data_IF_183602301370
#
_entry.id   IF_183602301370
#
_cell.length_a   1.000
_cell.length_b   1.000
_cell.length_c   1.000
_cell.angle_alpha   90.00
_cell.angle_beta   90.00
_cell.angle_gamma   90.00
#
_symmetry.space_group_name_H-M   'P 1'
#
loop_
_entity.id
_entity.type
_entity.pdbx_description
1 polymer ?
#
# COMPACT_ATOMS: atom_id res chain seq x y z
N UNK A 1 7.60 11.70 -11.93
CA UNK A 1 8.96 11.17 -11.96
C UNK A 1 8.86 9.74 -11.37
N UNK A 2 9.83 8.89 -12.15
CA UNK A 2 9.76 7.23 -11.87
C UNK A 2 10.56 7.05 -10.68
N UNK A 3 10.34 6.65 -9.55
CA UNK A 3 10.66 6.75 -8.59
C UNK A 3 11.99 5.67 -9.21
N UNK A 4 13.39 5.78 -8.93
CA UNK A 4 14.21 4.91 -9.11
C UNK A 4 14.68 4.31 -7.95
N UNK A 5 14.11 3.28 -7.10
CA UNK A 5 14.11 2.56 -6.37
C UNK A 5 15.60 1.68 -6.23
N UNK A 6 16.67 1.95 -5.54
CA UNK A 6 17.79 0.77 -6.06
C UNK A 6 17.60 -0.56 -5.62
N UNK A 7 15.90 -0.68 -5.11
CA UNK A 7 15.67 -2.37 -4.77
C UNK A 7 14.39 -2.87 -5.39
N UNK A 8 14.19 -4.29 -5.61
CA UNK A 8 13.16 -4.56 -6.13
C UNK A 8 11.90 -3.62 -5.46
N UNK A 9 10.57 -3.67 -6.32
CA UNK A 9 9.09 -2.71 -5.61
C UNK A 9 9.09 -3.30 -4.23
N UNK A 10 8.74 -4.16 -4.34
CA UNK A 10 8.52 -5.07 -3.35
C UNK A 10 9.53 -5.34 -1.91
N UNK A 11 10.44 -4.69 -2.34
CA UNK A 11 11.27 -4.71 -0.91
C UNK A 11 10.88 -3.26 -0.16
N UNK A 12 10.24 -2.12 -0.96
CA UNK A 12 10.01 -1.25 -0.61
C UNK A 12 8.57 -1.06 0.52
N UNK A 13 7.86 -1.89 -0.33
CA UNK A 13 6.51 -2.26 0.36
C UNK A 13 6.63 -3.30 1.45
N UNK A 14 7.51 -3.91 1.78
CA UNK A 14 7.64 -4.81 3.00
C UNK A 14 8.37 -4.17 4.21
N UNK A 15 9.13 -3.39 3.60
CA UNK A 15 9.56 -2.10 4.37
C UNK A 15 9.04 -1.48 5.49
N UNK A 16 7.65 -0.56 4.71
CA UNK A 16 6.85 0.40 5.48
C UNK A 16 5.75 -0.96 6.17
N UNK A 17 5.54 -2.08 5.61
CA UNK A 17 4.74 -2.75 6.75
C UNK A 17 5.41 -3.51 7.48
N UNK A 18 6.54 -3.90 7.54
CA UNK A 18 7.62 -4.00 8.87
C UNK A 18 7.86 -3.62 9.96
N UNK A 19 7.53 -2.01 9.08
CA UNK A 19 7.57 -0.80 10.35
C UNK A 19 6.09 -0.71 11.17
N UNK A 20 4.93 -0.75 10.37
CA UNK A 20 3.21 -0.52 10.60
C UNK A 20 3.38 -2.03 11.87
N UNK A 21 3.76 -3.36 11.05
CA UNK A 21 3.41 -4.17 12.12
C UNK A 21 4.41 -4.05 13.43
N UNK A 22 5.83 -3.58 13.26
CA UNK A 22 6.11 -3.77 14.82
C UNK A 22 5.97 -2.65 15.67
N UNK A 23 4.92 -1.51 14.92
CA UNK A 23 3.99 -1.11 15.95
C UNK A 23 2.84 -1.29 16.55
N UNK A 24 2.48 -2.31 16.59
CA UNK A 24 0.94 -2.87 16.47
C UNK A 24 -0.01 -2.11 15.63
N UNK A 25 0.12 -2.02 14.33
CA UNK A 25 -0.94 -1.14 13.69
C UNK A 25 -1.63 -2.07 12.96
N UNK A 26 -2.93 -1.15 13.12
CA UNK A 26 -3.99 -1.96 13.15
C UNK A 26 -4.03 -2.81 11.15
N UNK A 27 -5.03 -3.77 11.52
CA UNK A 27 -4.67 -4.63 9.60
C UNK A 27 -4.95 -3.79 8.61
N UNK A 28 -5.98 -2.74 8.67
CA UNK A 28 -6.15 -1.72 7.62
C UNK A 28 -4.97 -1.03 7.11
N UNK A 29 -4.45 -0.75 8.32
CA UNK A 29 -3.06 0.17 7.95
C UNK A 29 -2.24 -0.65 7.59
N UNK A 30 -1.71 -2.20 7.41
CA UNK A 30 -0.39 -2.54 7.40
C UNK A 30 -0.99 -3.54 5.88
N UNK A 31 -2.31 -2.85 5.29
CA UNK A 31 -2.57 -3.79 4.21
C UNK A 31 -2.07 -2.59 3.23
N UNK A 32 -3.09 -1.02 3.87
CA UNK A 32 -2.57 -0.14 2.83
C UNK A 32 -0.59 -0.16 2.48
N UNK A 33 -0.25 -0.32 3.58
CA UNK A 33 1.30 0.05 3.55
C UNK A 33 2.02 -0.76 2.50
N UNK A 34 0.87 -2.36 2.45
CA UNK A 34 1.56 -2.78 1.00
C UNK A 34 1.39 -2.57 -0.23
N UNK A 35 -0.01 -2.22 -0.44
CA UNK A 35 -0.65 -0.93 -1.71
C UNK A 35 -0.71 -0.11 -2.32
N UNK A 36 -0.05 0.54 -1.15
CA UNK A 36 0.04 2.29 -1.37
C UNK A 36 0.66 2.66 -2.54
N UNK A 37 1.75 1.71 -2.79
CA UNK A 37 2.23 2.12 -4.39
C UNK A 37 2.13 1.46 -5.67
N UNK A 38 0.79 0.21 -5.47
CA UNK A 38 0.04 -0.47 -6.35
C UNK A 38 -0.91 0.41 -7.16
N UNK A 39 -1.25 1.45 -6.70
CA UNK A 39 -2.26 2.70 -7.59
C UNK A 39 -1.39 2.76 -8.09
N UNK A 40 -0.40 3.72 -7.98
CA UNK A 40 0.15 4.77 -8.31
C UNK A 40 1.22 4.03 -10.10
N UNK A 41 1.13 2.63 -9.68
CA UNK A 41 2.55 2.47 -10.72
C UNK A 41 2.05 1.28 -11.53
N UNK A 42 0.56 0.53 -11.04
CA UNK A 42 0.28 -0.22 -12.04
C UNK A 42 -1.31 -0.27 -12.07
N UNK A 43 -2.11 -0.67 -13.29
CA UNK A 43 -3.27 -0.81 -13.50
C UNK A 43 -4.46 -1.47 -12.85
N UNK A 44 -4.41 -1.04 -11.84
CA UNK A 44 -5.19 -1.93 -10.50
C UNK A 44 -6.20 -0.45 -9.82
N UNK A 45 -6.96 -0.70 -9.75
CA UNK A 45 -7.85 1.12 -9.51
C UNK A 45 -8.44 1.13 -7.85
N UNK A 46 -8.80 2.09 -7.27
CA UNK A 46 -9.40 2.37 -5.71
C UNK A 46 -10.43 1.79 -5.97
N UNK A 47 -11.60 0.72 -6.75
CA UNK A 47 -12.54 0.17 -6.97
C UNK A 47 -12.36 -1.30 -6.89
N UNK A 48 -11.03 -1.73 -7.70
CA UNK A 48 -10.48 -3.05 -7.04
C UNK A 48 -10.25 -3.23 -5.49
N UNK A 49 -9.46 -2.10 -5.04
CA UNK A 49 -8.67 -2.17 -3.62
C UNK A 49 -10.13 -2.43 -2.96
N UNK A 50 -11.03 -1.54 -2.84
CA UNK A 50 -12.37 -1.65 -2.14
C UNK A 50 -12.74 -2.96 -2.42
N UNK A 51 -13.34 -3.86 -3.71
CA UNK A 51 -13.77 -4.81 -3.80
C UNK A 51 -12.75 -5.75 -3.01
N UNK A 52 -11.64 -6.14 -2.77
CA UNK A 52 -10.75 -6.78 -2.49
C UNK A 52 -10.71 -6.89 -0.69
N UNK A 53 -10.14 -5.53 -0.42
CA UNK A 53 -9.69 -5.34 1.05
C UNK A 53 -11.12 -4.24 1.74
N UNK A 54 -11.45 -3.72 1.03
CA UNK A 54 -12.62 -2.85 1.85
C UNK A 54 -12.85 -1.75 1.80
N UNK A 55 -13.55 -0.97 2.25
CA UNK A 55 -13.67 0.33 1.92
C UNK A 55 -12.97 2.14 2.76
N UNK A 56 -12.09 0.58 4.10
CA UNK A 56 -11.28 1.49 4.76
C UNK A 56 -9.96 1.85 3.81
N UNK A 57 -9.95 0.30 4.02
CA UNK A 57 -8.03 0.07 2.61
C UNK A 57 -7.96 1.02 2.11
N UNK A 58 -9.44 1.13 0.77
CA UNK A 58 -9.35 1.73 -0.34
C UNK A 58 -9.43 3.34 0.43
N UNK A 59 -9.98 3.70 1.31
CA UNK A 59 -9.53 5.60 1.74
C UNK A 59 -7.88 5.67 1.80
N UNK A 60 -7.62 4.84 2.95
CA UNK A 60 -6.29 4.83 2.99
C UNK A 60 -5.20 5.21 2.04
N UNK A 61 -5.62 3.87 0.89
CA UNK A 61 -4.51 3.97 0.01
C UNK A 61 -4.80 5.42 -1.06
N UNK A 62 -5.88 6.10 -0.91
CA UNK A 62 -6.33 6.88 -2.20
C UNK A 62 -5.54 8.47 -1.06
N UNK A 63 -5.56 8.27 0.48
CA UNK A 63 -4.93 9.15 1.20
C UNK A 63 -3.07 9.12 0.93
N UNK A 64 -2.65 8.51 0.59
CA UNK A 64 -1.11 8.13 0.04
C UNK A 64 -0.60 7.70 -0.60
N UNK A 65 -1.67 7.49 -2.12
CA UNK A 65 -0.86 7.52 -3.02
C UNK A 65 -0.93 9.19 -4.23
#
# INVERSE_FOLDING_TARGET
MEKVQPYPYIVHALNVTSILMKNNGPEHLIIEGLLQDVVEDEDVTLSDIKDEFGGEVATLVDEAS
#
